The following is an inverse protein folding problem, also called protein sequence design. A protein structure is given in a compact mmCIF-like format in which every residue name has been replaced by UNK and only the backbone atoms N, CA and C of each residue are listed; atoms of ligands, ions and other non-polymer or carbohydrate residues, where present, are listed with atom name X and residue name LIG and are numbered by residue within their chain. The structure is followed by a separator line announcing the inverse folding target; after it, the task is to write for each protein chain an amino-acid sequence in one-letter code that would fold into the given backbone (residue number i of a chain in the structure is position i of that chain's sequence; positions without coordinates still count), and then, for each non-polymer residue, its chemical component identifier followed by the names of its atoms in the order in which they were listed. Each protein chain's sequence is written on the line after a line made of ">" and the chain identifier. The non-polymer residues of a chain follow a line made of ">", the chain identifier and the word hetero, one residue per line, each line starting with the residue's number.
data_IF_271450171997
#
_entry.id   IF_271450171997
#
_cell.length_a   1.000
_cell.length_b   1.000
_cell.length_c   1.000
_cell.angle_alpha   90.00
_cell.angle_beta   90.00
_cell.angle_gamma   90.00
#
_symmetry.space_group_name_H-M   'P 1'
#
loop_
_entity.id
_entity.type
_entity.pdbx_description
1 polymer ?
#
# COMPACT_ATOMS: atom_id res chain seq x y z
N UNK A 1 -2.84 4.32 -4.37
CA UNK A 1 -2.95 6.40 -4.26
C UNK A 1 -4.00 6.20 -3.88
N UNK A 2 -3.97 7.64 -3.01
CA UNK A 2 -5.31 7.91 -2.44
C UNK A 2 -6.34 8.97 -2.90
N UNK A 3 -7.54 8.92 -2.74
CA UNK A 3 -8.52 9.62 -3.61
C UNK A 3 -8.86 10.82 -2.14
N UNK A 4 -9.06 11.96 -2.68
CA UNK A 4 -8.96 13.47 -1.97
C UNK A 4 -10.26 13.88 -2.22
N UNK A 5 -11.51 14.05 -0.89
CA UNK A 5 -12.25 14.54 -1.42
C UNK A 5 -12.28 16.19 -0.39
N UNK A 6 -12.54 17.25 -1.04
CA UNK A 6 -12.08 18.66 -1.00
C UNK A 6 -13.28 19.00 0.00
N UNK A 7 -13.33 20.28 0.73
CA UNK A 7 -14.32 21.10 1.16
C UNK A 7 -14.22 22.33 0.08
N UNK A 8 -15.42 23.11 0.25
CA UNK A 8 -15.58 23.99 -0.61
C UNK A 8 -14.37 25.38 -0.46
N UNK A 9 -13.98 25.35 0.39
CA UNK A 9 -13.03 26.40 0.33
C UNK A 9 -11.18 25.56 0.59
N UNK A 10 -11.25 24.95 -0.49
CA UNK A 10 -10.11 23.79 -0.62
C UNK A 10 -9.50 23.12 -0.23
N UNK A 11 -9.84 22.87 1.04
CA UNK A 11 -8.85 22.16 1.90
C UNK A 11 -9.10 20.71 1.89
N UNK A 12 -8.67 19.97 2.38
CA UNK A 12 -8.54 18.32 2.32
C UNK A 12 -9.55 18.31 3.50
N UNK A 13 -10.86 17.48 3.27
CA UNK A 13 -11.83 17.28 4.01
C UNK A 13 -11.90 15.68 4.71
N UNK A 14 -11.37 14.52 3.73
CA UNK A 14 -11.30 13.28 3.90
C UNK A 14 -10.22 12.69 2.60
N UNK A 15 -9.72 11.67 3.05
CA UNK A 15 -8.60 10.52 1.87
C UNK A 15 -10.20 9.48 2.20
N UNK A 16 -9.53 8.85 0.98
CA UNK A 16 -10.99 7.71 0.84
C UNK A 16 -9.63 6.51 -0.28
N UNK A 17 -9.70 5.48 0.15
CA UNK A 17 -8.68 4.44 -0.41
C UNK A 17 -9.25 3.75 -1.83
N UNK A 18 -10.55 4.28 -2.25
CA UNK A 18 -11.29 3.94 -3.66
C UNK A 18 -11.81 5.32 -3.53
N UNK A 19 -11.98 5.50 -5.40
CA UNK A 19 -12.51 6.36 -5.62
C UNK A 19 -14.24 6.38 -5.28
N UNK A 20 -14.47 7.36 -4.92
CA UNK A 20 -15.96 7.58 -4.35
C UNK A 20 -16.16 8.31 -5.14
N UNK A 21 -17.72 8.86 -5.14
CA UNK A 21 -18.59 10.01 -6.19
C UNK A 21 -18.09 11.51 -5.42
N UNK A 22 -17.19 11.63 -4.43
CA UNK A 22 -16.66 12.88 -3.92
C UNK A 22 -15.22 13.26 -4.16
N UNK A 23 -14.60 12.64 -4.46
CA UNK A 23 -13.28 11.74 -4.31
C UNK A 23 -12.18 11.97 -5.60
N UNK A 24 -12.32 13.07 -6.32
CA UNK A 24 -12.12 12.58 -7.39
C UNK A 24 -10.43 13.24 -8.09
N UNK A 25 -9.80 13.39 -7.10
CA UNK A 25 -7.89 14.22 -7.14
C UNK A 25 -7.06 12.77 -6.68
N UNK A 26 -6.41 12.38 -7.10
CA UNK A 26 -5.29 11.26 -6.47
C UNK A 26 -4.17 11.74 -6.31
N UNK A 27 -4.02 11.54 -4.73
CA UNK A 27 -2.55 12.22 -4.53
C UNK A 27 -1.78 10.85 -3.98
N UNK A 28 -0.17 11.38 -3.96
CA UNK A 28 0.41 10.45 -3.42
C UNK A 28 0.26 10.88 -1.71
N UNK A 29 0.45 9.58 -0.97
CA UNK A 29 0.77 9.12 0.35
C UNK A 29 2.06 10.17 1.03
N UNK A 30 2.79 10.59 -0.51
CA UNK A 30 4.40 11.68 0.17
C UNK A 30 3.75 13.11 -0.20
N UNK A 31 2.85 13.73 -0.30
CA UNK A 31 2.69 14.64 -0.77
C UNK A 31 2.29 15.82 0.41
N UNK A 32 2.81 16.51 -0.09
CA UNK A 32 3.06 17.72 1.78
C UNK A 32 1.35 18.08 2.09
N UNK A 33 0.75 18.00 1.28
CA UNK A 33 -0.54 18.63 1.46
C UNK A 33 -1.35 17.38 2.50
N UNK A 34 -1.58 16.10 2.15
CA UNK A 34 -1.47 15.25 2.52
C UNK A 34 -1.13 14.68 4.02
N UNK A 35 -0.14 15.10 4.18
CA UNK A 35 1.28 15.07 5.71
C UNK A 35 0.71 16.16 6.68
N UNK A 36 0.02 17.53 5.60
CA UNK A 36 -0.70 18.39 6.45
C UNK A 36 -1.73 18.32 7.05
N UNK A 37 -2.69 17.97 6.49
CA UNK A 37 -3.97 17.16 6.66
C UNK A 37 -4.05 15.91 8.06
N UNK A 38 -2.59 14.94 7.62
CA UNK A 38 -3.05 13.75 8.58
C UNK A 38 -1.91 14.15 10.01
N UNK A 39 -0.98 15.56 9.74
CA UNK A 39 -0.85 16.26 10.88
C UNK A 39 -1.09 16.80 11.46
N UNK A 40 -2.17 17.31 11.36
CA UNK A 40 -3.28 18.12 12.36
C UNK A 40 -3.99 17.78 13.26
N UNK A 41 -4.22 16.65 13.07
CA UNK A 41 -5.10 15.67 14.17
C UNK A 41 -3.98 15.29 14.54
N UNK A 42 -4.24 15.32 15.84
CA UNK A 42 -3.70 14.83 17.20
C UNK A 42 -3.52 13.50 17.64
N UNK A 43 -3.54 12.62 16.12
CA UNK A 43 -3.58 10.74 16.27
C UNK A 43 -2.11 10.12 15.76
N UNK A 44 -1.22 10.30 16.56
CA UNK A 44 -0.21 8.99 16.77
C UNK A 44 -0.65 7.96 16.04
N UNK A 45 -1.96 7.60 16.32
CA UNK A 45 -2.33 6.56 15.09
C UNK A 45 -2.52 6.45 13.79
N UNK A 46 -2.64 7.63 13.31
CA UNK A 46 -2.73 8.47 11.79
C UNK A 46 -1.27 8.33 11.20
N UNK A 47 -0.45 8.74 11.64
CA UNK A 47 1.21 8.66 11.32
C UNK A 47 1.63 7.16 11.39
N UNK A 48 1.28 6.25 12.11
CA UNK A 48 1.63 4.90 12.24
C UNK A 48 0.79 4.44 11.13
N UNK A 49 -0.01 4.49 10.78
CA UNK A 49 -1.21 3.88 10.10
C UNK A 49 -0.50 4.25 8.70
N UNK A 50 0.04 5.51 7.72
CA UNK A 50 0.41 6.02 7.18
C UNK A 50 2.26 5.62 7.14
N UNK A 51 3.01 5.10 7.85
CA UNK A 51 4.14 4.40 8.36
C UNK A 51 3.81 3.09 7.69
N UNK A 52 2.82 2.45 8.48
CA UNK A 52 2.44 1.22 8.06
C UNK A 52 1.62 1.38 6.61
N UNK A 53 1.21 2.01 5.90
CA UNK A 53 0.90 1.62 4.77
C UNK A 53 2.02 1.80 3.75
N UNK A 54 2.91 2.98 4.16
CA UNK A 54 4.16 3.33 3.21
C UNK A 54 5.42 2.26 3.10
N UNK A 55 5.40 1.29 4.23
CA UNK A 55 5.88 0.09 4.43
C UNK A 55 5.22 -1.18 3.91
N UNK A 56 4.10 -1.16 3.77
CA UNK A 56 3.21 -1.83 2.61
C UNK A 56 3.57 -1.94 1.75
N UNK A 57 3.45 -0.45 0.99
CA UNK A 57 4.39 -0.49 -0.35
C UNK A 57 5.81 -1.02 -0.47
N UNK A 58 6.60 -0.15 0.15
CA UNK A 58 7.56 -0.85 0.28
C UNK A 58 8.08 -2.25 0.14
N UNK A 59 7.53 -2.93 1.36
CA UNK A 59 7.72 -4.73 1.43
C UNK A 59 7.19 -5.08 -0.04
N UNK A 60 6.24 -4.23 -0.92
CA UNK A 60 5.96 -5.57 -2.34
C UNK A 60 6.84 -5.16 -3.05
N UNK A 61 7.93 -4.03 -3.53
CA UNK A 61 9.17 -3.61 -4.19
C UNK A 61 9.69 -4.29 -3.84
N UNK A 62 10.42 -4.52 -2.56
CA UNK A 62 11.07 -6.29 -2.20
C UNK A 62 10.90 -7.22 -2.20
N UNK A 63 9.47 -7.66 -2.42
CA UNK A 63 9.29 -8.53 -2.62
C UNK A 63 9.35 -8.72 -4.45
N UNK A 64 9.12 -7.85 -5.20
CA UNK A 64 9.58 -8.18 -6.68
C UNK A 64 10.74 -7.92 -7.26
N UNK A 65 11.58 -7.20 -6.09
CA UNK A 65 13.46 -7.22 -6.63
C UNK A 65 13.34 -8.26 -6.17
N UNK A 66 13.01 -9.48 -4.88
CA UNK A 66 13.51 -10.98 -4.32
C UNK A 66 13.68 -11.88 -5.72
N UNK A 67 12.24 -11.79 -6.12
CA UNK A 67 11.58 -12.54 -7.31
C UNK A 67 12.49 -12.27 -8.72
N UNK A 68 12.95 -11.31 -8.78
CA UNK A 68 13.58 -10.35 -10.29
C UNK A 68 14.92 -10.95 -10.02
N UNK A 69 15.69 -10.94 -8.85
CA UNK A 69 17.52 -11.60 -8.51
C UNK A 69 16.82 -12.91 -8.41
N UNK A 70 16.20 -13.95 -7.83
CA UNK A 70 16.00 -15.26 -8.01
C UNK A 70 15.75 -15.59 -9.67
N UNK A 71 14.63 -15.29 -10.17
CA UNK A 71 14.67 -15.40 -11.53
C UNK A 71 15.84 -15.01 -12.74
N UNK A 72 16.71 -14.21 -12.59
CA UNK A 72 17.74 -13.87 -12.92
C UNK A 72 19.10 -14.61 -11.96
N UNK A 73 19.03 -15.23 -11.20
CA UNK A 73 20.10 -16.18 -10.48
C UNK A 73 21.00 -15.65 -9.83
N UNK A 74 20.72 -14.46 -9.34
CA UNK A 74 21.29 -13.66 -8.74
C UNK A 74 21.19 -13.85 -7.64
N UNK A 75 20.90 -14.27 -6.55
CA UNK A 75 21.10 -15.23 -5.25
C UNK A 75 19.95 -16.07 -5.42
N UNK A 76 20.25 -17.26 -4.37
CA UNK A 76 18.72 -18.31 -4.13
C UNK A 76 18.34 -17.65 -2.96
N UNK A 77 17.04 -18.02 -2.85
CA UNK A 77 15.70 -17.86 -1.93
C UNK A 77 16.70 -18.55 -0.45
N UNK A 78 17.45 -19.20 -0.87
CA UNK A 78 18.05 -20.28 0.74
C UNK A 78 19.12 -18.97 1.13
N UNK A 79 19.81 -18.29 0.80
CA UNK A 79 21.02 -17.29 0.73
C UNK A 79 20.22 -16.17 1.97
N UNK A 80 18.95 -16.13 1.80
CA UNK A 80 17.93 -15.12 2.55
C UNK A 80 17.83 -16.07 4.17
N UNK A 81 18.04 -15.15 5.05
CA UNK A 81 17.99 -15.58 6.66
C UNK A 81 16.62 -15.94 6.86
N UNK A 82 16.61 -17.53 7.63
CA UNK A 82 15.19 -18.51 7.51
C UNK A 82 13.91 -17.15 8.42
N UNK A 83 14.12 -16.52 8.61
CA UNK A 83 13.18 -15.56 9.15
C UNK A 83 12.43 -14.52 8.26
N UNK A 84 13.40 -14.03 7.49
CA UNK A 84 13.21 -13.44 6.32
C UNK A 84 12.15 -14.21 5.32
N UNK A 85 12.82 -15.64 4.87
CA UNK A 85 12.22 -16.11 3.81
C UNK A 85 10.52 -16.78 4.45
N UNK A 86 10.57 -16.85 5.63
CA UNK A 86 9.11 -17.03 6.53
C UNK A 86 8.11 -15.74 6.28
N UNK A 87 9.12 -14.74 6.62
CA UNK A 87 7.96 -13.25 6.20
C UNK A 87 7.98 -13.54 4.74
N UNK A 88 8.48 -13.64 3.90
CA UNK A 88 8.19 -13.77 2.46
C UNK A 88 7.37 -14.37 1.84
N UNK A 89 6.96 -15.77 2.65
CA UNK A 89 6.09 -16.38 2.11
C UNK A 89 5.14 -16.46 2.84
N UNK A 90 4.61 -15.91 3.86
CA UNK A 90 3.29 -15.58 4.40
C UNK A 90 2.80 -14.46 3.79
N UNK A 91 3.79 -13.53 3.78
CA UNK A 91 3.33 -12.00 2.70
C UNK A 91 2.61 -12.87 1.30
N UNK A 92 3.37 -13.20 0.65
CA UNK A 92 2.91 -14.30 -0.12
C UNK A 92 1.68 -14.51 -0.72
N UNK A 93 1.88 -15.67 0.21
CA UNK A 93 0.09 -16.44 0.65
C UNK A 93 -1.02 -15.41 1.05
N UNK A 94 -0.38 -14.43 1.99
CA UNK A 94 -2.25 -13.02 1.91
C UNK A 94 -2.10 -12.50 0.57
N UNK A 95 -1.26 -12.16 -0.43
CA UNK A 95 -1.36 -11.85 -2.20
C UNK A 95 -1.87 -12.46 -2.31
N UNK A 96 -1.24 -13.86 -3.20
CA UNK A 96 -2.19 -14.85 -3.88
C UNK A 96 -3.64 -14.57 -3.16
N UNK A 97 -4.36 -15.09 -2.06
CA UNK A 97 -5.33 -14.66 -1.71
C UNK A 97 -5.90 -13.56 -2.05
N UNK A 98 -5.68 -12.31 -1.43
CA UNK A 98 -6.11 -11.03 -1.89
C UNK A 98 -6.33 -11.07 -3.56
N UNK A 99 -5.67 -11.22 -4.22
CA UNK A 99 -5.27 -11.46 -5.80
C UNK A 99 -6.77 -12.31 -6.49
N UNK A 100 -6.53 -13.45 -5.85
CA UNK A 100 -7.46 -14.59 -5.84
C UNK A 100 -8.68 -14.18 -5.78
N UNK A 101 -8.82 -13.32 -4.65
CA UNK A 101 -10.50 -12.32 -4.32
C UNK A 101 -10.76 -11.45 -5.39
N UNK A 102 -9.73 -10.51 -6.29
CA UNK A 102 -10.35 -9.95 -6.98
C UNK A 102 -10.59 -10.69 -8.06
N UNK A 103 -10.38 -11.69 -8.32
CA UNK A 103 -10.63 -12.18 -9.57
C UNK A 103 -11.65 -12.97 -9.79
N UNK A 104 -12.58 -12.96 -8.83
CA UNK A 104 -13.90 -13.96 -8.64
C UNK A 104 -15.18 -12.12 -8.56
N UNK A 105 -14.82 -11.15 -8.27
CA UNK A 105 -15.94 -10.15 -8.22
C UNK A 105 -15.71 -9.67 -9.83
N UNK A 106 -14.85 -10.05 -11.16
CA UNK A 106 -15.09 -9.56 -11.93
C UNK A 106 -16.47 -10.45 -13.03
N UNK A 107 -16.35 -11.69 -12.50
CA UNK A 107 -17.41 -12.47 -13.31
C UNK A 107 -18.63 -12.46 -13.28
N UNK A 108 -19.12 -11.39 -12.73
CA UNK A 108 -20.77 -10.96 -12.74
C UNK A 108 -21.44 -9.94 -13.70
N UNK A 109 -21.33 -9.83 -15.04
CA UNK A 109 -21.76 -8.81 -15.51
C UNK A 109 -22.82 -9.72 -16.18
#
# INVERSE_FOLDING_TARGET
>A
MLYIERNEDGTIRAIHQSPTGKAYEQKNLMDEEVLAFLGSDDELESWIHLLSLSDVSIIRIIEDLVDVLVKKNVIMLTDLPREARNKLNERKQVRERMEGDQLLVDDII
#
